data_IF_762546296611
#
_entry.id   IF_762546296611
#
_cell.length_a   1.000
_cell.length_b   1.000
_cell.length_c   1.000
_cell.angle_alpha   90.00
_cell.angle_beta   90.00
_cell.angle_gamma   90.00
#
_symmetry.space_group_name_H-M   'P 1'
#
loop_
_entity.id
_entity.type
_entity.pdbx_description
1 polymer ?
#
# COMPACT_ATOMS: atom_id res chain seq x y z
N UNK A 1 -9.21 4.29 -2.90
CA UNK A 1 -10.26 5.93 -2.35
C UNK A 1 -9.97 6.33 -0.53
N UNK A 2 -10.55 4.76 0.04
CA UNK A 2 -9.99 5.46 1.78
C UNK A 2 -8.81 5.90 2.19
N UNK A 3 -7.21 5.31 1.75
CA UNK A 3 -6.38 6.05 2.38
C UNK A 3 -6.13 7.61 1.68
N UNK A 4 -6.43 7.76 0.74
CA UNK A 4 -6.78 9.30 -0.09
C UNK A 4 -7.42 10.30 0.91
N UNK A 5 -8.76 9.69 0.98
CA UNK A 5 -9.53 10.38 2.45
C UNK A 5 -9.01 10.57 3.38
N UNK A 6 -8.05 9.62 4.15
CA UNK A 6 -7.50 9.54 5.03
C UNK A 6 -5.97 10.52 5.02
N UNK A 7 -5.38 10.53 3.96
CA UNK A 7 -4.85 11.28 4.10
C UNK A 7 -4.87 12.45 4.23
N UNK A 8 -5.98 13.36 3.40
CA UNK A 8 -6.32 14.68 3.30
C UNK A 8 -6.97 14.95 5.17
N UNK A 9 -7.95 14.11 5.19
CA UNK A 9 -8.36 14.18 6.79
C UNK A 9 -7.59 14.28 8.08
N UNK A 10 -6.25 13.53 7.84
CA UNK A 10 -5.02 14.06 8.41
C UNK A 10 -4.26 15.09 8.35
N UNK A 11 -4.48 15.94 7.60
CA UNK A 11 -3.65 17.44 7.20
C UNK A 11 -4.02 18.34 8.17
N UNK A 12 -2.81 18.68 9.20
CA UNK A 12 -3.08 20.06 9.84
C UNK A 12 -3.79 21.32 9.53
N UNK A 13 -3.75 21.12 8.55
CA UNK A 13 -3.95 22.96 7.91
C UNK A 13 -5.39 22.13 6.44
N UNK A 14 -6.35 22.66 6.70
CA UNK A 14 -7.68 22.15 5.60
C UNK A 14 -7.26 22.69 3.89
N UNK A 15 -6.75 22.14 3.12
CA UNK A 15 -6.88 22.53 1.69
C UNK A 15 -8.10 23.12 0.99
N UNK A 16 -8.43 23.98 0.15
CA UNK A 16 -9.04 24.51 -0.24
C UNK A 16 -9.45 23.69 -1.55
N UNK A 17 -8.69 23.23 -2.29
CA UNK A 17 -8.49 22.09 -3.28
C UNK A 17 -7.65 20.91 -2.91
N UNK A 18 -8.24 19.94 -3.35
CA UNK A 18 -7.57 18.50 -3.25
C UNK A 18 -7.45 18.19 -5.12
N UNK A 19 -6.17 17.63 -5.14
CA UNK A 19 -5.97 17.37 -6.83
C UNK A 19 -5.75 15.71 -6.55
N UNK A 20 -6.34 15.11 -7.82
CA UNK A 20 -5.91 13.66 -7.34
C UNK A 20 -5.53 12.49 -8.69
N UNK A 21 -4.66 12.47 -8.71
CA UNK A 21 -4.01 11.54 -9.97
C UNK A 21 -5.36 10.24 -10.29
N UNK A 22 -5.54 10.06 -11.42
CA UNK A 22 -6.29 9.75 -12.19
C UNK A 22 -7.46 9.87 -12.44
N UNK A 23 -9.03 8.78 -12.48
CA UNK A 23 -9.87 9.63 -13.34
C UNK A 23 -11.46 9.49 -12.61
N UNK A 24 -10.96 9.30 -10.48
CA UNK A 24 -11.95 9.27 -9.62
C UNK A 24 -11.62 10.10 -8.33
N UNK A 25 -12.21 10.87 -7.53
CA UNK A 25 -11.74 11.38 -6.75
C UNK A 25 -12.56 10.89 -5.41
N UNK A 26 -12.07 10.23 -4.30
CA UNK A 26 -12.60 10.07 -2.95
C UNK A 26 -13.75 10.82 -2.19
N UNK A 27 -14.69 10.68 -1.76
CA UNK A 27 -15.43 11.58 -1.28
C UNK A 27 -14.81 12.22 0.04
N UNK A 28 -15.19 13.55 -0.35
CA UNK A 28 -14.51 14.45 0.77
C UNK A 28 -15.45 15.57 0.76
N UNK A 29 -15.63 16.33 1.97
CA UNK A 29 -16.05 17.44 2.04
C UNK A 29 -15.43 18.50 1.90
N UNK A 30 -14.46 18.94 1.20
CA UNK A 30 -13.89 19.42 0.54
C UNK A 30 -13.07 19.02 -1.28
N UNK A 31 -13.31 20.38 -2.26
CA UNK A 31 -13.04 19.97 -3.07
C UNK A 31 -12.18 19.44 -3.67
N UNK A 32 -12.92 18.54 -4.45
CA UNK A 32 -11.57 17.55 -5.40
C UNK A 32 -11.56 17.76 -6.66
N UNK A 33 -10.92 17.22 -7.52
CA UNK A 33 -10.45 17.20 -9.11
C UNK A 33 -9.92 16.27 -9.05
N UNK A 34 -10.25 15.22 -10.13
CA UNK A 34 -9.44 13.88 -10.73
C UNK A 34 -8.41 14.26 -11.55
N UNK A 35 -6.94 14.17 -11.79
CA UNK A 35 -6.73 14.62 -13.37
C UNK A 35 -6.37 13.71 -13.38
N UNK A 36 -6.14 12.97 -14.95
CA UNK A 36 -5.94 11.86 -15.37
C UNK A 36 -4.43 12.16 -16.07
N UNK A 37 -3.20 10.95 -15.89
CA UNK A 37 -2.13 11.34 -15.40
C UNK A 37 -1.17 12.57 -15.08
N UNK A 38 -2.06 13.15 -13.34
CA UNK A 38 -1.56 13.76 -12.80
C UNK A 38 -0.26 13.82 -12.45
N UNK A 39 0.15 13.21 -12.23
CA UNK A 39 1.39 12.45 -11.79
C UNK A 39 2.48 13.26 -12.76
N UNK A 40 2.30 13.19 -13.87
CA UNK A 40 3.26 14.11 -15.28
C UNK A 40 2.55 15.50 -15.58
N UNK A 41 1.22 15.64 -14.77
CA UNK A 41 0.92 17.33 -15.62
C UNK A 41 0.90 18.28 -14.22
N UNK A 42 0.98 17.87 -13.30
CA UNK A 42 0.48 18.64 -11.60
C UNK A 42 1.72 18.25 -10.57
N UNK A 43 2.55 19.18 -10.78
CA UNK A 43 3.64 19.33 -9.62
C UNK A 43 3.10 19.08 -8.56
N UNK A 44 2.01 19.28 -7.54
CA UNK A 44 1.77 19.04 -6.56
C UNK A 44 1.36 17.58 -6.10
N UNK A 45 0.73 16.98 -7.76
CA UNK A 45 0.61 15.55 -7.29
C UNK A 45 1.63 14.50 -7.80
N UNK A 46 2.79 15.42 -8.40
CA UNK A 46 3.93 14.50 -8.71
C UNK A 46 4.82 14.46 -7.36
N UNK A 47 4.65 15.79 -6.79
CA UNK A 47 5.54 15.27 -4.97
C UNK A 47 4.86 14.78 -4.54
N UNK A 48 3.51 14.37 -4.33
CA UNK A 48 2.81 13.60 -3.36
C UNK A 48 2.86 12.30 -3.73
N UNK A 49 3.08 11.52 -4.90
CA UNK A 49 3.64 10.51 -5.32
C UNK A 49 4.87 10.41 -5.07
N UNK A 50 6.16 10.71 -5.01
CA UNK A 50 7.23 10.94 -4.89
C UNK A 50 7.35 10.35 -2.96
N UNK A 51 7.07 11.51 -1.90
CA UNK A 51 6.29 11.01 -1.05
C UNK A 51 6.06 10.01 -0.77
N UNK A 52 4.74 9.74 -1.06
CA UNK A 52 4.40 7.78 -0.83
C UNK A 52 4.95 6.77 -1.01
N UNK A 53 5.35 7.05 -2.25
CA UNK A 53 6.41 5.98 -2.98
C UNK A 53 7.64 5.95 -1.85
N UNK A 54 8.54 7.02 -1.45
CA UNK A 54 9.49 6.58 -0.65
C UNK A 54 8.96 5.94 0.27
N UNK A 55 7.58 7.09 1.51
CA UNK A 55 7.70 6.40 2.78
C UNK A 55 7.43 5.14 2.86
N UNK A 56 6.50 4.59 1.51
CA UNK A 56 6.68 3.14 1.47
C UNK A 56 7.39 1.94 1.10
N UNK A 57 8.18 2.47 0.50
CA UNK A 57 9.66 1.82 0.37
C UNK A 57 10.39 1.56 1.53
N UNK A 58 10.50 2.58 2.16
CA UNK A 58 11.01 2.40 3.66
C UNK A 58 10.05 1.66 4.56
N UNK A 59 9.06 1.59 4.60
CA UNK A 59 8.28 0.82 5.26
C UNK A 59 8.11 -0.60 5.13
N UNK A 60 8.71 -1.05 3.58
CA UNK A 60 8.73 -2.37 3.32
C UNK A 60 9.95 -2.78 3.99
N UNK A 61 11.03 -2.03 3.81
CA UNK A 61 12.08 -2.39 4.28
C UNK A 61 12.57 -2.85 5.81
N UNK A 62 11.68 -2.06 5.94
CA UNK A 62 11.35 -2.48 7.76
C UNK A 62 10.43 -3.70 8.20
N UNK A 63 10.01 -3.81 7.52
CA UNK A 63 8.95 -5.04 7.09
C UNK A 63 9.95 -6.24 6.62
N UNK A 64 10.85 -6.14 5.75
CA UNK A 64 11.46 -6.99 5.94
C UNK A 64 12.58 -7.41 7.23
N UNK A 65 12.91 -6.67 8.15
CA UNK A 65 13.78 -7.20 8.70
C UNK A 65 12.87 -8.13 9.94
N UNK A 66 11.60 -7.37 9.62
CA UNK A 66 10.58 -8.54 11.16
C UNK A 66 10.31 -10.13 10.12
N UNK A 67 9.73 -9.68 9.12
CA UNK A 67 9.33 -11.11 7.94
C UNK A 67 10.10 -10.64 6.71
N UNK A 68 11.40 -11.55 7.25
CA UNK A 68 12.94 -11.10 5.87
C UNK A 68 12.39 -12.69 4.70
N UNK A 69 11.58 -14.12 4.87
CA UNK A 69 11.12 -15.29 3.96
C UNK A 69 10.28 -14.26 2.89
N UNK A 70 9.73 -13.10 3.04
CA UNK A 70 9.23 -12.47 1.72
C UNK A 70 10.01 -12.00 0.57
N UNK A 71 10.44 -11.23 1.08
CA UNK A 71 11.75 -10.82 0.28
C UNK A 71 11.20 -8.81 -0.08
N UNK A 72 10.54 -8.54 0.81
CA UNK A 72 10.14 -7.43 0.50
C UNK A 72 11.22 -5.87 -0.08
N UNK A 73 12.31 -6.38 0.71
CA UNK A 73 13.20 -5.38 0.21
C UNK A 73 13.52 -5.46 -1.08
N UNK A 74 13.34 -6.44 -1.98
CA UNK A 74 13.34 -6.41 -3.45
C UNK A 74 12.99 -6.34 -4.45
N UNK A 75 11.46 -6.32 -4.03
CA UNK A 75 10.09 -6.09 -4.86
C UNK A 75 9.12 -5.42 -4.04
N UNK A 76 9.42 -4.69 -2.76
CA UNK A 76 8.40 -3.72 -2.43
C UNK A 76 7.09 -4.15 -2.45
N UNK A 77 7.04 -5.55 -2.03
CA UNK A 77 5.25 -6.26 -2.03
C UNK A 77 4.58 -6.63 -3.29
N UNK A 78 5.57 -6.21 -4.45
CA UNK A 78 5.10 -6.31 -5.98
C UNK A 78 4.97 -7.75 -6.05
N UNK A 79 3.50 -8.16 -7.09
CA UNK A 79 3.40 -9.73 -7.21
C UNK A 79 4.37 -10.22 -7.98
N UNK A 80 5.89 -10.34 -7.64
CA UNK A 80 6.72 -11.00 -8.40
C UNK A 80 6.87 -12.52 -8.36
N UNK A 81 7.23 -13.75 -8.72
CA UNK A 81 7.58 -14.83 -9.57
C UNK A 81 7.94 -15.44 -7.47
N UNK A 82 8.92 -14.41 -6.70
CA UNK A 82 9.51 -14.45 -5.58
C UNK A 82 8.64 -14.40 -4.52
N UNK A 83 8.24 -13.36 -4.31
CA UNK A 83 7.11 -12.85 -3.80
C UNK A 83 5.72 -13.71 -3.71
N UNK A 84 5.24 -14.39 -4.66
CA UNK A 84 4.06 -15.25 -4.89
C UNK A 84 4.59 -17.00 -4.36
N UNK A 85 5.84 -17.24 -4.49
CA UNK A 85 6.46 -18.61 -3.93
C UNK A 85 6.35 -18.25 -2.31
N UNK A 86 6.93 -17.23 -1.91
CA UNK A 86 6.94 -16.86 -0.17
C UNK A 86 5.33 -17.24 0.32
N UNK A 87 4.77 -16.36 -0.51
CA UNK A 87 3.18 -16.04 -0.08
C UNK A 87 2.80 -17.68 -0.18
N UNK A 88 2.77 -18.99 -1.28
CA UNK A 88 2.76 -19.97 -0.99
C UNK A 88 3.63 -21.07 -0.12
N UNK A 89 4.56 -21.21 0.31
CA UNK A 89 5.36 -21.06 1.35
C UNK A 89 4.86 -21.23 2.71
N UNK A 90 5.00 -19.69 3.01
CA UNK A 90 4.48 -19.19 4.42
C UNK A 90 3.12 -18.99 4.50
N UNK A 91 2.38 -18.81 3.63
CA UNK A 91 1.00 -17.74 3.72
C UNK A 91 1.30 -16.41 3.69
N UNK A 92 0.02 -15.81 4.06
CA UNK A 92 0.57 -14.22 4.52
C UNK A 92 0.49 -14.18 5.66
N UNK A 93 1.55 -13.19 6.02
CA UNK A 93 1.58 -11.86 7.24
C UNK A 93 0.50 -11.16 7.45
N UNK A 94 -0.02 -10.45 8.42
CA UNK A 94 -0.80 -9.18 8.75
C UNK A 94 -0.54 -8.24 7.79
N UNK A 95 0.18 -7.83 7.23
CA UNK A 95 0.61 -6.50 6.56
C UNK A 95 0.23 -6.83 5.40
N UNK A 96 -0.28 -8.15 4.68
CA UNK A 96 -0.47 -8.48 3.22
C UNK A 96 -1.51 -7.66 3.33
N UNK A 97 -2.33 -6.82 1.64
CA UNK A 97 -2.85 -6.81 1.55
C UNK A 97 -4.11 -7.63 0.84
N UNK A 98 -5.48 -7.69 1.85
CA UNK A 98 -5.90 -9.13 1.70
C UNK A 98 -7.26 -8.68 0.36
N UNK A 99 -7.25 -7.66 -0.42
CA UNK A 99 -7.59 -7.51 -1.92
C UNK A 99 -6.68 -8.36 -3.30
N UNK A 100 -5.55 -8.85 -2.42
CA UNK A 100 -5.02 -9.13 -3.68
C UNK A 100 -5.24 -10.50 -3.68
N UNK A 101 -5.08 -11.05 -5.03
CA UNK A 101 -5.73 -12.61 -5.13
C UNK A 101 -4.76 -13.79 -4.62
N UNK A 102 -3.74 -13.80 -4.73
CA UNK A 102 -2.76 -14.57 -3.91
C UNK A 102 -2.76 -14.46 -2.64
N UNK A 103 -2.84 -13.25 -1.86
CA UNK A 103 -3.23 -13.68 -0.78
C UNK A 103 -4.37 -14.07 -0.46
N UNK A 104 -5.45 -13.65 -0.49
CA UNK A 104 -7.02 -14.18 -0.60
C UNK A 104 -6.48 -16.17 -0.81
N UNK A 105 -6.18 -16.03 -1.82
CA UNK A 105 -5.89 -17.95 -2.26
C UNK A 105 -4.64 -18.85 -1.08
N UNK A 106 -3.85 -17.46 -0.56
CA UNK A 106 -3.49 -17.76 0.65
C UNK A 106 -4.21 -18.06 2.12
N UNK A 107 -4.52 -16.87 2.40
CA UNK A 107 -5.31 -17.39 3.43
C UNK A 107 -6.54 -18.17 3.53
N UNK A 108 -7.16 -19.04 1.97
CA UNK A 108 -7.88 -19.96 2.52
C UNK A 108 -7.17 -21.21 2.69
N UNK A 109 -5.54 -20.91 2.17
CA UNK A 109 -4.91 -22.27 2.79
C UNK A 109 -4.33 -22.04 3.79
N UNK A 110 -4.06 -21.29 4.51
CA UNK A 110 -3.32 -20.91 5.56
C UNK A 110 -4.02 -20.60 6.79
N UNK A 111 -5.13 -20.04 6.45
CA UNK A 111 -6.21 -19.33 7.68
C UNK A 111 -5.81 -18.25 8.10
N UNK A 112 -6.02 -17.09 8.53
CA UNK A 112 -6.49 -15.82 8.73
C UNK A 112 -5.13 -15.65 10.21
N UNK A 113 -3.52 -15.23 9.56
CA UNK A 113 -3.03 -15.20 10.13
C UNK A 113 -1.45 -16.48 10.63
N UNK A 114 -0.38 -16.32 9.72
CA UNK A 114 0.56 -16.93 10.02
C UNK A 114 1.42 -16.12 11.36
N UNK A 115 1.27 -16.23 12.18
CA UNK A 115 2.14 -16.26 13.48
C UNK A 115 3.39 -16.17 12.97
N UNK A 116 4.39 -15.94 11.92
CA UNK A 116 5.78 -16.10 12.19
C UNK A 116 6.35 -15.81 13.50
N UNK A 117 7.41 -16.48 14.05
CA UNK A 117 8.09 -15.94 15.34
C UNK A 117 8.66 -14.75 14.83
N UNK A 118 8.29 -13.57 15.86
CA UNK A 118 9.27 -12.45 16.01
C UNK A 118 10.45 -12.65 15.77
N UNK A 119 11.68 -12.89 15.12
CA UNK A 119 12.66 -12.31 15.10
C UNK A 119 13.36 -10.90 15.98
N UNK A 120 12.91 -10.76 17.16
CA UNK A 120 13.25 -9.68 18.19
C UNK A 120 12.35 -8.71 17.97
N UNK A 121 12.04 -8.08 18.97
CA UNK A 121 10.66 -7.32 19.25
C UNK A 121 10.93 -5.77 18.26
N UNK A 122 10.65 -5.60 17.57
CA UNK A 122 10.71 -4.23 16.62
C UNK A 122 9.49 -3.57 16.91
N UNK A 123 9.22 -2.78 17.59
CA UNK A 123 7.75 -2.04 17.63
C UNK A 123 7.26 -1.99 16.39
N UNK A 124 6.41 -2.24 15.51
CA UNK A 124 6.06 -1.77 14.42
C UNK A 124 5.88 -0.06 14.68
N UNK A 125 6.02 0.81 13.98
CA UNK A 125 5.73 2.29 13.79
C UNK A 125 4.06 2.02 14.00
N UNK A 126 3.07 2.53 15.05
CA UNK A 126 1.41 2.17 15.19
C UNK A 126 0.80 2.97 13.84
N UNK A 127 1.57 3.05 12.74
CA UNK A 127 1.01 3.69 11.31
C UNK A 127 0.49 2.60 10.51
N UNK A 128 0.97 1.56 10.61
CA UNK A 128 0.56 0.48 9.43
C UNK A 128 -0.64 -0.36 9.79
N UNK A 129 -1.70 0.24 10.42
CA UNK A 129 -2.49 -0.49 9.95
C UNK A 129 -3.26 -0.82 9.23
N UNK A 130 -4.40 -1.81 8.69
CA UNK A 130 -5.05 -2.50 7.61
C UNK A 130 -5.70 -1.77 6.49
N UNK A 131 -5.28 -0.62 6.51
CA UNK A 131 -6.09 0.77 6.56
C UNK A 131 -5.19 1.49 5.14
N UNK A 132 -3.91 1.20 5.49
CA UNK A 132 -3.06 1.49 3.95
C UNK A 132 -2.56 0.75 3.01
N UNK A 133 -3.09 -0.24 3.48
CA UNK A 133 -2.84 -1.56 2.38
C UNK A 133 -3.98 -2.01 1.27
N UNK A 134 -5.23 -1.65 1.33
CA UNK A 134 -6.69 -1.72 0.80
C UNK A 134 -7.31 -0.68 -0.27
N UNK A 135 -5.65 0.05 -0.95
CA UNK A 135 -5.83 0.93 -1.93
C UNK A 135 -6.20 0.37 -3.28
N UNK A 136 -7.22 0.36 -4.03
CA UNK A 136 -7.45 -0.61 -5.36
C UNK A 136 -6.61 0.15 -6.38
N UNK A 137 -5.97 1.76 -6.15
CA UNK A 137 -5.68 2.54 -6.73
C UNK A 137 -4.95 2.30 -7.92
N UNK A 138 -3.68 0.87 -7.92
CA UNK A 138 -2.45 0.68 -8.58
C UNK A 138 -2.78 -0.88 -9.01
N UNK A 139 -4.15 -1.38 -9.73
CA UNK A 139 -4.41 -2.31 -10.37
C UNK A 139 -5.06 -1.89 -11.72
N UNK A 140 -4.65 -1.83 -12.94
CA UNK A 140 -4.57 -1.78 -13.98
C UNK A 140 -3.64 -0.38 -15.11
N UNK A 141 -2.59 -1.45 -15.32
CA UNK A 141 -1.79 -0.50 -16.78
C UNK A 141 -1.84 -2.05 -17.11
N UNK A 142 -3.09 -2.07 -17.89
CA UNK A 142 -3.61 -2.77 -18.75
C UNK A 142 -2.56 -3.22 -19.97
N UNK A 143 -2.11 -3.94 -20.74
CA UNK A 143 -1.34 -4.20 -21.89
C UNK A 143 -2.09 -3.95 -23.03
N UNK A 144 -1.79 -2.27 -23.87
CA UNK A 144 -2.40 -2.00 -25.17
C UNK A 144 -1.65 -2.02 -25.87
#
# INVERSE_FOLDING_TARGET
>A
MLAMKRAVEGLSVVPTLVKIDGNRCPTLSIRSEAVIGGDALVKSISAASILAKVTRDRMLLELHQTYPVYGFNAHAGYGTPQHLAALREHGPCEHHRRSFAPVREAHVRFGTGVSLPAAGLIVAPAALTDAMLDDDAFGERGNA
#
